data_IF_029061291248
#
_entry.id   IF_029061291248
#
_cell.length_a   1.000
_cell.length_b   1.000
_cell.length_c   1.000
_cell.angle_alpha   90.00
_cell.angle_beta   90.00
_cell.angle_gamma   90.00
#
_symmetry.space_group_name_H-M   'P 1'
#
loop_
_entity.id
_entity.type
_entity.pdbx_description
1 polymer ?
#
# COMPACT_ATOMS: atom_id res chain seq x y z
N UNK A 1 -3.68 -19.72 14.01
CA UNK A 1 -3.31 -18.58 13.79
C UNK A 1 -2.55 -18.12 15.20
N UNK A 2 -2.83 -17.89 15.85
CA UNK A 2 -2.51 -18.12 17.58
C UNK A 2 -1.37 -18.22 17.76
N UNK A 3 -1.00 -20.11 18.02
CA UNK A 3 0.04 -20.18 17.93
C UNK A 3 1.22 -20.32 17.01
N UNK A 4 0.95 -19.68 15.71
CA UNK A 4 1.87 -19.30 14.97
C UNK A 4 2.50 -17.71 15.13
N UNK A 5 1.17 -17.25 15.46
CA UNK A 5 2.13 -15.73 15.84
C UNK A 5 2.94 -15.78 17.27
N UNK A 6 2.41 -16.35 18.22
CA UNK A 6 3.12 -16.94 19.48
C UNK A 6 4.62 -17.41 19.43
N UNK A 7 4.56 -18.06 17.99
CA UNK A 7 6.24 -18.29 17.67
C UNK A 7 6.95 -16.95 17.17
N UNK A 8 6.55 -15.99 16.53
CA UNK A 8 7.31 -15.05 15.82
C UNK A 8 8.68 -14.61 16.86
N UNK A 9 9.28 -14.21 16.56
CA UNK A 9 10.46 -13.02 17.18
C UNK A 9 9.53 -12.15 17.39
N UNK A 10 10.04 -11.17 18.25
CA UNK A 10 9.31 -9.91 19.13
C UNK A 10 9.44 -8.89 17.67
N UNK A 11 10.77 -8.56 16.75
CA UNK A 11 10.73 -7.34 15.89
C UNK A 11 9.74 -8.11 14.44
N UNK A 12 9.93 -9.73 14.49
CA UNK A 12 8.64 -9.64 13.37
C UNK A 12 7.42 -9.49 13.41
N UNK A 13 6.80 -9.84 14.99
CA UNK A 13 5.05 -9.36 15.13
C UNK A 13 5.16 -8.01 15.11
N UNK A 14 6.35 -7.03 15.56
CA UNK A 14 6.34 -5.93 15.25
C UNK A 14 5.91 -5.44 13.75
N UNK A 15 6.55 -6.25 12.92
CA UNK A 15 6.77 -5.83 11.49
C UNK A 15 5.42 -6.32 10.88
N UNK A 16 4.80 -7.40 11.41
CA UNK A 16 3.54 -7.80 11.12
C UNK A 16 2.18 -7.13 11.90
N UNK A 17 2.56 -6.21 12.84
CA UNK A 17 1.63 -5.41 13.59
C UNK A 17 1.50 -4.18 12.84
N UNK A 18 2.46 -3.28 11.99
CA UNK A 18 2.64 -2.40 11.59
C UNK A 18 2.85 -2.63 9.82
N UNK A 19 2.18 -3.52 9.13
CA UNK A 19 2.08 -3.91 7.60
C UNK A 19 0.85 -3.60 7.10
N UNK A 20 0.98 -2.59 6.42
CA UNK A 20 -0.20 -2.32 5.79
C UNK A 20 -1.34 -3.29 4.86
N UNK A 21 -0.47 -4.32 4.24
CA UNK A 21 -1.67 -4.90 3.22
C UNK A 21 -2.39 -6.14 4.46
N UNK A 22 -1.54 -6.15 5.93
CA UNK A 22 -2.67 -7.38 6.68
C UNK A 22 -3.63 -6.18 7.50
N UNK A 23 -3.77 -4.70 7.32
CA UNK A 23 -4.63 -4.01 7.88
C UNK A 23 -5.73 -3.63 7.31
N UNK A 24 -5.10 -3.49 5.65
CA UNK A 24 -5.80 -2.54 4.71
C UNK A 24 -7.23 -3.17 4.48
N UNK A 25 -8.24 -2.55 4.70
CA UNK A 25 -9.73 -3.02 4.20
C UNK A 25 -9.66 -3.07 2.50
N UNK A 26 -10.54 -4.18 2.35
CA UNK A 26 -11.01 -4.59 0.68
C UNK A 26 -11.24 -3.24 -0.29
N UNK A 27 -11.68 -1.90 0.15
CA UNK A 27 -11.57 -0.95 -0.40
C UNK A 27 -10.29 -0.03 -0.62
N UNK A 28 -9.58 -0.77 0.05
CA UNK A 28 -8.31 -0.10 -0.23
C UNK A 28 -7.19 -1.10 -0.68
N UNK A 29 -7.98 -2.21 -1.44
CA UNK A 29 -6.83 -2.84 -2.19
C UNK A 29 -7.03 -2.74 -3.80
N UNK A 30 -6.33 -3.11 -4.61
CA UNK A 30 -6.53 -3.22 -6.15
C UNK A 30 -7.35 -3.98 -6.13
N UNK A 31 -7.80 -3.58 -7.74
CA UNK A 31 -8.93 -4.71 -8.12
C UNK A 31 -7.83 -5.99 -8.76
N UNK A 32 -8.17 -7.14 -8.44
CA UNK A 32 -7.66 -8.53 -9.08
C UNK A 32 -6.76 -8.25 -10.41
N UNK A 33 -6.08 -8.83 -10.34
CA UNK A 33 -4.80 -8.69 -11.30
C UNK A 33 -5.70 -9.31 -12.95
N UNK A 34 -6.91 -10.23 -12.50
CA UNK A 34 -7.02 -10.90 -13.53
C UNK A 34 -8.02 -10.25 -14.51
N UNK A 35 -8.47 -9.02 -14.18
CA UNK A 35 -9.73 -7.98 -14.12
C UNK A 35 -9.03 -6.87 -16.10
N UNK A 36 -7.70 -7.48 -16.24
CA UNK A 36 -7.01 -6.20 -17.29
C UNK A 36 -6.58 -4.92 -17.23
N UNK A 37 -7.12 -4.45 -15.91
CA UNK A 37 -7.47 -3.17 -15.47
C UNK A 37 -6.30 -1.76 -15.94
N UNK A 38 -6.04 -0.93 -16.53
CA UNK A 38 -5.09 0.45 -16.40
C UNK A 38 -5.32 1.29 -15.61
N UNK A 39 -6.40 1.64 -14.55
CA UNK A 39 -6.60 2.60 -13.38
C UNK A 39 -7.48 2.31 -12.50
N UNK A 40 -6.60 2.38 -11.17
CA UNK A 40 -7.07 1.89 -9.92
C UNK A 40 -7.88 3.71 -9.24
N UNK A 41 -8.79 3.87 -9.39
CA UNK A 41 -9.85 4.97 -8.64
C UNK A 41 -9.85 5.11 -7.05
N UNK A 42 -9.49 5.57 -6.10
CA UNK A 42 -9.89 5.15 -4.68
C UNK A 42 -10.59 6.10 -4.23
N UNK A 43 -11.85 5.50 -4.49
CA UNK A 43 -12.80 7.12 -4.11
C UNK A 43 -13.69 6.84 -2.82
N UNK A 44 -13.58 7.74 -1.99
CA UNK A 44 -14.14 7.96 -0.45
C UNK A 44 -14.20 9.22 0.21
N UNK A 45 -14.67 9.30 1.02
CA UNK A 45 -14.98 10.82 2.08
C UNK A 45 -13.69 11.26 3.19
N UNK A 46 -14.20 12.22 3.91
CA UNK A 46 -12.73 12.27 4.61
C UNK A 46 -12.15 11.67 5.32
N UNK A 47 -11.12 11.07 5.90
CA UNK A 47 -10.53 10.41 6.86
C UNK A 47 -10.52 9.11 6.55
N UNK A 48 -11.15 8.24 5.12
CA UNK A 48 -11.41 7.17 4.76
C UNK A 48 -10.03 6.13 4.59
N UNK A 49 -8.99 7.29 4.46
CA UNK A 49 -7.75 6.55 4.25
C UNK A 49 -6.88 6.34 2.88
N UNK A 50 -7.53 7.17 1.82
CA UNK A 50 -7.42 7.53 0.39
C UNK A 50 -5.94 7.51 0.70
N UNK A 51 -4.98 8.96 1.17
CA UNK A 51 -3.87 8.98 1.01
C UNK A 51 -2.35 7.56 1.74
N UNK A 52 -3.20 7.40 2.77
CA UNK A 52 -2.18 6.22 3.08
C UNK A 52 -2.44 5.03 1.85
N UNK A 53 -3.23 4.55 1.44
CA UNK A 53 -3.80 4.02 0.49
C UNK A 53 -3.02 3.56 -0.86
N UNK A 54 -2.82 5.51 -1.55
CA UNK A 54 -2.21 5.52 -2.39
C UNK A 54 -0.27 5.50 -2.24
N UNK A 55 0.07 5.88 -0.97
CA UNK A 55 1.23 5.84 -0.43
C UNK A 55 2.17 4.58 -0.39
N UNK A 56 1.43 3.42 0.53
CA UNK A 56 1.57 2.02 0.44
C UNK A 56 1.71 1.05 -0.82
N UNK A 57 0.79 1.59 -1.57
CA UNK A 57 0.33 1.12 -2.87
C UNK A 57 2.18 1.27 -3.73
N UNK A 58 2.21 2.76 -3.77
CA UNK A 58 3.66 3.28 -4.01
C UNK A 58 4.58 2.57 -4.06
N UNK A 59 4.97 2.12 -2.43
CA UNK A 59 6.36 2.51 -1.81
C UNK A 59 6.15 0.74 -2.05
N UNK A 60 5.20 -0.42 -1.91
CA UNK A 60 5.01 -1.82 -2.24
C UNK A 60 5.46 -1.61 -3.54
N UNK A 61 5.07 -0.88 -4.86
CA UNK A 61 5.36 -0.90 -6.01
C UNK A 61 7.03 -0.61 -5.81
N UNK A 62 7.46 0.01 -5.89
CA UNK A 62 8.76 1.15 -5.63
C UNK A 62 9.73 -0.33 -5.11
N UNK A 63 9.11 -0.96 -3.88
CA UNK A 63 10.09 -1.84 -3.57
C UNK A 63 10.00 -3.34 -4.21
N UNK A 64 9.28 -3.38 -4.92
CA UNK A 64 8.52 -4.68 -5.81
C UNK A 64 7.83 -5.96 -4.79
N UNK A 65 7.17 -5.53 -3.80
CA UNK A 65 6.29 -6.29 -2.95
C UNK A 65 5.65 -7.28 -3.70
N UNK A 66 6.24 -8.63 -3.65
CA UNK A 66 5.47 -10.06 -4.92
C UNK A 66 3.66 -9.88 -4.21
N UNK A 67 3.47 -8.99 -2.97
CA UNK A 67 1.42 -9.14 -3.52
C UNK A 67 1.43 -8.33 -4.32
N UNK A 68 2.11 -7.24 -5.11
CA UNK A 68 1.32 -6.47 -5.85
C UNK A 68 2.25 -5.86 -7.20
N UNK A 69 3.86 -6.48 -7.32
CA UNK A 69 4.48 -6.38 -8.53
C UNK A 69 5.54 -7.48 -8.52
N UNK A 70 5.50 -8.36 -10.05
CA UNK A 70 6.55 -9.18 -10.14
C UNK A 70 7.89 -8.55 -10.22
N UNK A 71 8.18 -7.19 -9.91
CA UNK A 71 9.59 -6.76 -9.67
C UNK A 71 9.57 -5.79 -9.46
N UNK A 72 10.77 -5.01 -8.16
CA UNK A 72 10.63 -3.44 -7.98
C UNK A 72 10.42 -2.31 -9.35
N UNK A 73 9.40 -1.24 -9.03
CA UNK A 73 9.26 -0.31 -10.26
C UNK A 73 10.00 1.04 -10.21
N UNK A 74 10.72 1.01 -10.63
CA UNK A 74 11.67 2.45 -10.57
C UNK A 74 11.26 3.96 -11.72
N UNK A 75 10.21 3.99 -11.92
CA UNK A 75 9.73 5.22 -12.85
C UNK A 75 8.13 5.48 -12.50
N UNK A 76 7.80 5.79 -11.40
CA UNK A 76 6.86 6.47 -10.88
C UNK A 76 6.88 7.95 -11.17
N UNK A 77 5.36 8.80 -11.29
CA UNK A 77 4.98 9.81 -11.36
C UNK A 77 4.12 9.87 -10.08
N UNK A 78 5.10 11.04 -9.26
CA UNK A 78 3.53 11.43 -8.15
C UNK A 78 3.37 13.09 -8.60
N UNK A 79 2.10 13.13 -8.87
CA UNK A 79 1.32 14.58 -9.30
C UNK A 79 0.43 14.83 -8.37
N UNK A 80 0.59 16.37 -8.20
CA UNK A 80 -0.55 16.99 -7.27
C UNK A 80 -0.44 18.66 -7.50
N UNK A 81 -1.44 18.78 -7.34
CA UNK A 81 -1.49 20.70 -7.07
C UNK A 81 -0.45 21.17 -7.15
N UNK A 82 0.59 21.13 -6.02
CA UNK A 82 2.07 21.91 -5.34
C UNK A 82 2.78 20.48 -5.00
N UNK A 83 4.53 20.86 -5.64
CA UNK A 83 5.40 20.23 -5.00
C UNK A 83 4.99 19.63 -3.36
N UNK A 84 4.37 21.14 -2.71
CA UNK A 84 4.18 20.82 -1.20
C UNK A 84 3.30 19.76 -1.13
N UNK A 85 2.23 19.74 -1.57
CA UNK A 85 1.53 18.86 -1.59
C UNK A 85 1.71 17.08 -1.47
N UNK A 86 2.66 17.09 -2.64
CA UNK A 86 2.86 15.81 -3.47
C UNK A 86 4.29 15.39 -2.27
N UNK A 87 4.90 15.99 -1.32
CA UNK A 87 6.23 15.96 -0.82
C UNK A 87 5.34 16.26 0.95
N UNK A 88 5.02 16.57 1.37
CA UNK A 88 3.49 16.24 2.84
C UNK A 88 2.68 15.29 3.07
N UNK A 89 2.35 14.56 1.72
CA UNK A 89 1.14 13.33 1.46
C UNK A 89 1.47 12.49 1.14
N UNK A 90 2.15 12.56 0.38
CA UNK A 90 3.04 11.33 -0.65
C UNK A 90 4.31 10.36 -0.36
N UNK A 91 5.06 11.53 0.86
CA UNK A 91 6.23 11.04 0.44
C UNK A 91 7.11 11.25 2.17
#
# INVERSE_FOLDING_TARGET
MTAFLASLPPPLLRALALDWLHQARPDQLPPPWEDDWTTWAVIGGRGCGKTRTGAEWVDALARGDPAFTDAAIGRIALVGETFADVRDVMV
#
